data_IF_924990893021
#
_entry.id   IF_924990893021
#
_cell.length_a   1.000
_cell.length_b   1.000
_cell.length_c   1.000
_cell.angle_alpha   90.00
_cell.angle_beta   90.00
_cell.angle_gamma   90.00
#
_symmetry.space_group_name_H-M   'P 1'
#
loop_
_entity.id
_entity.type
_entity.pdbx_description
1 polymer ?
#
# COMPACT_ATOMS: atom_id res chain seq x y z
N UNK A 1 24.56 6.98 -19.37
CA UNK A 1 23.63 7.14 -19.29
C UNK A 1 23.07 8.77 -19.29
N UNK A 2 21.20 9.02 -19.43
CA UNK A 2 21.18 10.61 -19.43
C UNK A 2 20.19 10.80 -18.34
N UNK A 3 20.32 11.71 -17.82
CA UNK A 3 19.30 12.24 -16.69
C UNK A 3 18.76 13.56 -17.25
N UNK A 4 17.44 13.95 -16.79
CA UNK A 4 16.39 14.61 -17.42
C UNK A 4 15.95 15.51 -15.68
N UNK A 5 15.87 16.12 -15.22
CA UNK A 5 15.27 17.30 -14.55
C UNK A 5 14.01 18.03 -15.19
N UNK A 6 12.65 18.36 -14.63
CA UNK A 6 11.93 18.79 -15.26
C UNK A 6 11.14 18.85 -14.17
N UNK A 7 10.71 20.71 -14.22
CA UNK A 7 10.03 21.34 -13.09
C UNK A 7 8.02 21.74 -13.64
N UNK A 8 7.50 20.60 -12.67
CA UNK A 8 5.87 20.74 -13.32
C UNK A 8 5.66 21.63 -12.59
N UNK A 9 4.21 22.43 -12.93
CA UNK A 9 3.27 23.20 -12.08
C UNK A 9 3.07 22.54 -10.89
N UNK A 10 2.14 22.87 -9.41
CA UNK A 10 1.56 21.75 -8.99
C UNK A 10 0.13 21.54 -9.13
N UNK A 11 -0.31 22.36 -9.90
CA UNK A 11 -1.81 21.65 -10.48
C UNK A 11 -1.92 20.64 -11.71
N UNK A 12 -0.65 20.60 -12.11
CA UNK A 12 -0.01 19.78 -13.44
C UNK A 12 0.36 18.47 -12.99
N UNK A 13 1.00 18.40 -11.55
CA UNK A 13 1.77 17.54 -10.60
C UNK A 13 1.00 16.17 -11.31
N UNK A 14 -0.34 15.83 -10.77
CA UNK A 14 -1.39 14.27 -10.79
C UNK A 14 -1.27 13.66 -11.54
N UNK A 15 -1.76 14.39 -13.00
CA UNK A 15 -1.44 14.36 -14.32
C UNK A 15 -0.38 13.85 -15.04
N UNK A 16 0.42 14.55 -14.36
CA UNK A 16 2.07 14.02 -15.43
C UNK A 16 2.37 12.55 -14.29
N UNK A 17 2.53 12.71 -13.42
CA UNK A 17 2.04 11.51 -12.46
C UNK A 17 1.69 10.15 -13.33
N UNK A 18 0.35 10.78 -13.56
CA UNK A 18 -0.50 9.59 -14.21
C UNK A 18 0.32 9.01 -15.42
N UNK A 19 0.93 9.99 -16.32
CA UNK A 19 0.80 9.85 -17.61
C UNK A 19 2.44 9.00 -17.93
N UNK A 20 3.51 9.46 -16.62
CA UNK A 20 4.81 8.93 -16.05
C UNK A 20 4.53 7.91 -16.10
N UNK A 21 3.70 7.06 -15.26
CA UNK A 21 3.30 5.78 -14.36
C UNK A 21 2.29 4.80 -15.65
N UNK A 22 2.29 5.42 -16.31
CA UNK A 22 1.92 4.71 -17.89
C UNK A 22 2.73 4.20 -18.76
N UNK A 23 4.10 5.08 -18.46
CA UNK A 23 5.46 4.36 -18.78
C UNK A 23 6.26 3.23 -18.21
N UNK A 24 6.19 2.21 -19.36
CA UNK A 24 6.67 1.10 -18.68
C UNK A 24 7.93 0.61 -18.68
N UNK A 25 8.63 2.35 -18.74
CA UNK A 25 10.34 2.21 -18.46
C UNK A 25 10.79 2.82 -17.19
N UNK A 26 10.18 3.75 -17.14
CA UNK A 26 9.85 4.63 -15.52
C UNK A 26 10.05 3.69 -14.53
N UNK A 27 11.39 3.06 -14.04
CA UNK A 27 10.80 3.61 -12.47
C UNK A 27 10.98 5.06 -11.85
N UNK A 28 9.77 4.92 -11.73
CA UNK A 28 9.44 5.94 -10.10
C UNK A 28 10.27 5.53 -9.02
N UNK A 29 11.06 6.30 -8.67
CA UNK A 29 11.70 5.92 -7.13
C UNK A 29 10.45 6.66 -6.38
N UNK A 30 9.22 5.97 -6.11
CA UNK A 30 8.32 6.32 -4.93
C UNK A 30 9.20 6.22 -4.07
N UNK A 31 9.13 7.88 -3.51
CA UNK A 31 9.36 8.07 -2.32
C UNK A 31 8.56 7.57 -1.24
N UNK A 32 9.57 6.31 -0.36
CA UNK A 32 9.21 5.86 0.29
C UNK A 32 8.18 5.40 0.50
N UNK A 33 7.53 4.20 0.33
CA UNK A 33 6.02 4.06 0.80
C UNK A 33 6.12 3.71 2.29
N UNK A 34 4.72 3.82 2.62
CA UNK A 34 4.49 3.96 4.09
C UNK A 34 5.39 2.65 4.95
N UNK A 35 4.94 1.87 3.95
CA UNK A 35 5.42 0.60 4.46
C UNK A 35 7.18 0.22 4.80
N UNK A 36 7.38 1.28 3.69
CA UNK A 36 9.62 1.28 3.85
C UNK A 36 9.99 2.11 5.04
N UNK A 37 8.75 2.92 5.36
CA UNK A 37 9.53 3.97 6.51
C UNK A 37 8.86 3.23 7.60
N UNK A 38 8.45 1.74 7.94
CA UNK A 38 7.92 1.76 9.28
C UNK A 38 8.91 1.07 10.05
N UNK A 39 9.39 0.96 10.83
CA UNK A 39 10.03 0.44 12.10
C UNK A 39 9.48 -1.10 12.38
N UNK A 40 10.29 -1.54 12.68
CA UNK A 40 10.44 -3.32 13.03
C UNK A 40 8.81 -3.89 13.44
N UNK A 41 8.24 -3.16 14.56
CA UNK A 41 7.46 -3.17 14.95
C UNK A 41 6.03 -2.66 14.58
N UNK A 42 6.19 -1.70 13.98
CA UNK A 42 5.03 -1.04 13.24
C UNK A 42 4.82 -1.43 11.62
N UNK A 43 6.06 -2.54 11.03
CA UNK A 43 6.06 -3.46 10.40
C UNK A 43 5.00 -4.50 10.47
N UNK A 44 5.10 -5.09 11.63
CA UNK A 44 4.28 -6.36 11.93
C UNK A 44 3.18 -5.65 12.26
N UNK A 45 2.53 -4.59 13.05
CA UNK A 45 1.68 -4.44 12.91
C UNK A 45 0.77 -4.19 11.54
N UNK A 46 1.16 -4.01 10.59
CA UNK A 46 0.67 -3.65 9.53
C UNK A 46 0.85 -4.55 8.59
N UNK A 47 1.59 -5.84 8.85
CA UNK A 47 0.84 -7.15 8.22
C UNK A 47 0.04 -7.64 8.91
N UNK A 48 0.03 -7.39 10.22
CA UNK A 48 -0.95 -8.09 10.46
C UNK A 48 -2.58 -7.75 10.35
N UNK A 49 -2.57 -6.20 10.61
CA UNK A 49 -3.58 -5.20 9.78
C UNK A 49 -4.09 -5.82 8.18
N UNK A 50 -3.06 -5.63 7.19
CA UNK A 50 -3.15 -6.48 5.81
C UNK A 50 -3.78 -7.47 5.62
N UNK A 51 -3.58 -8.57 6.64
CA UNK A 51 -4.04 -9.99 6.71
C UNK A 51 -5.32 -9.83 7.00
N UNK A 52 -5.50 -9.19 7.87
CA UNK A 52 -7.28 -9.19 8.42
C UNK A 52 -7.80 -8.71 6.94
N UNK A 53 -7.27 -7.90 6.64
CA UNK A 53 -7.97 -7.17 5.44
C UNK A 53 -8.24 -7.85 3.99
N UNK A 54 -7.48 -8.49 3.85
CA UNK A 54 -7.30 -9.66 3.10
C UNK A 54 -8.00 -11.30 3.01
N UNK A 55 -8.08 -11.89 4.70
CA UNK A 55 -9.53 -12.48 4.68
C UNK A 55 -11.16 -12.08 4.63
N UNK A 56 -10.99 -11.03 5.35
CA UNK A 56 -12.33 -10.26 5.32
C UNK A 56 -12.80 -9.70 3.32
N UNK A 57 -12.08 -9.70 2.42
CA UNK A 57 -12.21 -9.69 1.07
C UNK A 57 -12.90 -10.82 0.68
N UNK A 58 -12.20 -12.06 1.05
CA UNK A 58 -12.08 -13.71 1.02
C UNK A 58 -13.25 -13.55 1.36
N UNK A 59 -13.40 -13.58 2.57
CA UNK A 59 -15.18 -13.83 3.29
C UNK A 59 -16.06 -13.39 2.32
N UNK A 60 -15.87 -12.34 1.81
CA UNK A 60 -17.11 -11.62 1.83
C UNK A 60 -17.21 -11.90 0.12
N UNK A 61 -16.27 -12.25 -0.59
CA UNK A 61 -16.35 -13.03 -1.80
C UNK A 61 -17.10 -14.69 -1.96
N UNK A 62 -17.20 -15.09 -0.47
CA UNK A 62 -17.77 -16.09 -0.10
C UNK A 62 -16.88 -17.69 -0.64
N UNK A 63 -15.56 -17.33 -0.01
CA UNK A 63 -14.59 -18.42 -0.16
C UNK A 63 -14.33 -18.61 1.80
N UNK A 64 -14.44 -18.50 2.41
CA UNK A 64 -14.50 -19.12 3.81
C UNK A 64 -15.56 -18.94 4.49
N UNK A 65 -15.35 -19.76 5.83
CA UNK A 65 -16.21 -19.32 6.87
C UNK A 65 -15.72 -18.14 7.46
N UNK A 66 -16.52 -17.71 8.07
CA UNK A 66 -16.52 -16.42 8.40
C UNK A 66 -16.29 -16.43 10.36
N UNK A 67 -14.55 -16.11 10.72
CA UNK A 67 -14.43 -15.93 11.97
C UNK A 67 -15.14 -14.45 12.40
N UNK A 68 -15.58 -14.22 13.79
CA UNK A 68 -16.07 -13.25 14.20
C UNK A 68 -14.86 -11.79 14.27
N UNK A 69 -15.15 -10.70 14.21
CA UNK A 69 -14.50 -9.41 14.29
C UNK A 69 -13.19 -9.27 15.30
N UNK A 70 -14.35 -9.60 16.23
CA UNK A 70 -13.81 -9.65 17.94
C UNK A 70 -12.48 -10.71 17.97
N UNK A 71 -12.86 -11.54 17.43
CA UNK A 71 -10.97 -12.65 17.28
C UNK A 71 -10.25 -11.60 16.78
N UNK A 72 -10.17 -11.01 15.91
CA UNK A 72 -9.53 -10.11 14.82
C UNK A 72 -8.41 -9.19 15.68
N UNK A 73 -9.58 -8.52 16.24
CA UNK A 73 -9.05 -7.16 17.33
C UNK A 73 -8.55 -7.80 18.40
N UNK A 74 -9.03 -9.01 19.00
CA UNK A 74 -8.11 -9.59 20.34
C UNK A 74 -6.87 -9.98 19.88
N UNK A 75 -6.73 -10.73 18.43
CA UNK A 75 -5.26 -10.71 18.01
C UNK A 75 -4.03 -9.51 17.68
N UNK A 76 -4.96 -8.22 17.86
CA UNK A 76 -4.11 -6.97 17.49
C UNK A 76 -3.84 -6.41 19.20
N UNK A 77 -4.50 -6.60 20.05
CA UNK A 77 -4.27 -5.76 21.19
C UNK A 77 -3.25 -6.80 22.12
N UNK A 78 -2.79 -8.16 21.55
CA UNK A 78 -1.71 -9.27 22.30
C UNK A 78 -0.73 -9.01 22.26
#
# INVERSE_FOLDING_TARGET
>A
MKQITISVPDGQFAFFMQLVKALNFVQIEDQETLENSLTPPQRETWENVKAGFEEYKLTEAGKRPTRPIEALLDELNG
#
